data_IF_114828929555
#
_entry.id   IF_114828929555
#
_cell.length_a   1.000
_cell.length_b   1.000
_cell.length_c   1.000
_cell.angle_alpha   90.00
_cell.angle_beta   90.00
_cell.angle_gamma   90.00
#
_symmetry.space_group_name_H-M   'P 1'
#
loop_
_entity.id
_entity.type
_entity.pdbx_description
1 polymer ?
#
# COMPACT_ATOMS: atom_id res chain seq x y z
N UNK A 1 6.11 -2.53 -13.05
CA UNK A 1 5.22 -3.62 -13.45
C UNK A 1 3.28 -2.91 -13.21
N UNK A 2 3.06 -3.15 -14.06
CA UNK A 2 1.45 -2.59 -14.34
C UNK A 2 0.86 -3.49 -13.50
N UNK A 3 -0.22 -3.08 -12.56
CA UNK A 3 -0.99 -3.91 -12.24
C UNK A 3 -2.03 -3.80 -13.40
N UNK A 4 -2.31 -5.31 -14.00
CA UNK A 4 -3.38 -5.32 -14.61
C UNK A 4 -4.51 -5.36 -13.79
N UNK A 5 -5.23 -4.07 -13.82
CA UNK A 5 -6.35 -4.08 -13.61
C UNK A 5 -6.90 -4.92 -14.17
N UNK A 6 -8.12 -5.83 -13.83
CA UNK A 6 -8.98 -6.78 -14.31
C UNK A 6 -10.53 -5.63 -14.85
N UNK A 7 -10.44 -5.74 -15.75
CA UNK A 7 -11.73 -4.55 -16.01
C UNK A 7 -12.48 -5.35 -16.16
N UNK A 8 -14.03 -4.68 -15.29
CA UNK A 8 -15.34 -5.22 -15.04
C UNK A 8 -15.49 -5.83 -16.42
N UNK A 9 -15.12 -6.12 -17.51
CA UNK A 9 -15.29 -6.62 -18.80
C UNK A 9 -14.68 -8.20 -18.58
N UNK A 10 -13.49 -8.31 -17.95
CA UNK A 10 -12.81 -9.64 -17.94
C UNK A 10 -13.34 -10.61 -16.43
N UNK A 11 -13.63 -9.50 -15.82
CA UNK A 11 -14.14 -10.19 -14.80
C UNK A 11 -15.36 -10.97 -14.66
N UNK A 12 -16.16 -9.95 -15.70
CA UNK A 12 -17.51 -10.84 -15.98
C UNK A 12 -16.94 -11.92 -16.63
N UNK A 13 -16.74 -12.40 -17.93
CA UNK A 13 -15.68 -13.21 -18.58
C UNK A 13 -15.63 -14.55 -17.94
N UNK A 14 -14.55 -13.92 -17.23
CA UNK A 14 -13.58 -15.72 -15.76
C UNK A 14 -15.13 -15.94 -14.84
N UNK A 15 -16.11 -14.95 -14.35
CA UNK A 15 -17.42 -15.56 -13.79
C UNK A 15 -18.20 -16.60 -14.63
N UNK A 16 -18.08 -16.20 -16.27
CA UNK A 16 -18.99 -17.07 -16.94
C UNK A 16 -18.89 -17.89 -17.34
N UNK A 17 -17.13 -18.40 -17.28
CA UNK A 17 -16.66 -19.58 -17.67
C UNK A 17 -16.34 -20.12 -16.52
N UNK A 18 -16.41 -19.51 -15.49
CA UNK A 18 -16.44 -20.92 -14.28
C UNK A 18 -18.09 -21.15 -14.17
N UNK A 19 -18.54 -20.61 -14.29
CA UNK A 19 -20.34 -21.11 -14.29
C UNK A 19 -20.11 -21.85 -15.29
N UNK A 20 -20.09 -21.91 -16.83
CA UNK A 20 -20.24 -22.79 -17.38
C UNK A 20 -19.19 -24.26 -17.17
N UNK A 21 -18.49 -24.32 -16.66
CA UNK A 21 -17.14 -25.18 -16.01
C UNK A 21 -18.15 -26.14 -15.27
N UNK A 22 -18.71 -25.06 -14.41
CA UNK A 22 -19.80 -25.82 -13.44
C UNK A 22 -20.99 -26.62 -14.03
N UNK A 23 -21.60 -26.11 -14.62
CA UNK A 23 -22.32 -26.65 -15.54
C UNK A 23 -22.18 -27.79 -16.51
N UNK A 24 -21.06 -27.85 -16.78
CA UNK A 24 -20.67 -29.03 -18.09
C UNK A 24 -19.97 -30.13 -16.74
N UNK A 25 -19.08 -29.81 -15.88
CA UNK A 25 -18.96 -31.08 -14.96
C UNK A 25 -20.08 -31.64 -14.42
N UNK A 26 -21.32 -30.77 -14.12
CA UNK A 26 -22.80 -31.73 -13.75
C UNK A 26 -23.31 -32.43 -14.92
N UNK A 27 -23.17 -31.31 -15.91
CA UNK A 27 -23.51 -32.49 -17.33
C UNK A 27 -22.51 -33.79 -17.51
N UNK A 28 -21.15 -34.04 -17.14
CA UNK A 28 -20.69 -35.00 -17.51
C UNK A 28 -20.69 -36.29 -16.36
N UNK A 29 -20.86 -35.59 -14.90
CA UNK A 29 -21.60 -36.69 -14.17
C UNK A 29 -22.42 -37.25 -14.64
N UNK A 30 -23.67 -36.56 -14.53
CA UNK A 30 -24.99 -37.06 -15.13
C UNK A 30 -25.16 -38.17 -16.31
N UNK A 31 -23.99 -37.80 -17.52
CA UNK A 31 -24.32 -38.42 -18.61
C UNK A 31 -23.59 -39.82 -18.36
N UNK A 32 -22.35 -39.47 -17.61
CA UNK A 32 -21.56 -40.83 -17.19
C UNK A 32 -22.41 -41.70 -16.01
N UNK A 33 -23.26 -41.18 -15.43
CA UNK A 33 -24.27 -42.20 -14.68
C UNK A 33 -24.98 -42.74 -15.79
N UNK A 34 -25.90 -42.28 -16.79
CA UNK A 34 -26.74 -42.65 -17.69
C UNK A 34 -26.02 -43.66 -18.69
N UNK A 35 -24.92 -43.48 -18.82
CA UNK A 35 -23.70 -44.40 -19.61
C UNK A 35 -23.69 -45.73 -18.90
N UNK A 36 -23.37 -45.45 -17.77
CA UNK A 36 -22.71 -46.54 -17.16
C UNK A 36 -24.27 -47.37 -16.71
N UNK A 37 -25.39 -46.77 -16.34
CA UNK A 37 -26.72 -47.45 -16.45
C UNK A 37 -27.24 -48.31 -17.51
N UNK A 38 -26.74 -47.80 -18.66
CA UNK A 38 -27.31 -48.36 -19.92
C UNK A 38 -26.39 -49.41 -20.38
N UNK A 39 -25.25 -49.66 -20.14
CA UNK A 39 -24.06 -50.72 -19.68
C UNK A 39 -24.88 -51.56 -19.63
N UNK A 40 -24.77 -51.67 -17.65
CA UNK A 40 -25.42 -52.85 -16.93
C UNK A 40 -26.77 -52.88 -17.36
N UNK A 41 -27.48 -52.43 -17.87
CA UNK A 41 -28.83 -53.04 -18.76
C UNK A 41 -28.22 -53.83 -19.54
N UNK A 42 -27.52 -53.62 -20.68
CA UNK A 42 -27.23 -53.90 -22.17
C UNK A 42 -26.47 -55.50 -21.23
N UNK A 43 -25.95 -55.52 -20.22
CA UNK A 43 -25.23 -56.72 -19.80
C UNK A 43 -25.85 -57.76 -18.91
N UNK A 44 -27.73 -57.98 -18.56
CA UNK A 44 -28.14 -58.58 -18.07
C UNK A 44 -28.37 -58.06 -16.79
N UNK A 45 -27.35 -57.43 -15.95
CA UNK A 45 -27.24 -57.25 -14.65
C UNK A 45 -28.80 -56.88 -13.86
N UNK A 46 -29.12 -56.95 -13.26
CA UNK A 46 -30.77 -56.77 -12.43
C UNK A 46 -30.21 -55.57 -11.91
N UNK A 47 -31.42 -54.64 -12.64
CA UNK A 47 -31.50 -52.76 -12.06
C UNK A 47 -31.39 -52.62 -10.58
N UNK A 48 -30.30 -51.81 -10.65
CA UNK A 48 -30.00 -51.74 -8.79
C UNK A 48 -31.16 -50.81 -8.17
N UNK A 49 -31.35 -51.65 -7.26
CA UNK A 49 -32.48 -51.20 -6.16
C UNK A 49 -32.60 -49.62 -6.45
N UNK A 50 -34.16 -49.08 -6.70
CA UNK A 50 -34.34 -47.90 -6.62
C UNK A 50 -33.81 -46.96 -5.64
N UNK A 51 -32.70 -46.24 -6.18
CA UNK A 51 -32.43 -44.89 -5.33
C UNK A 51 -33.85 -44.98 -4.20
N UNK A 52 -33.43 -44.61 -2.82
CA UNK A 52 -34.30 -44.55 -2.12
C UNK A 52 -34.87 -42.75 -2.02
N UNK A 53 -36.18 -42.53 -2.27
CA UNK A 53 -36.61 -41.01 -2.59
C UNK A 53 -36.09 -40.48 -1.49
N UNK A 54 -35.59 -39.16 -1.24
CA UNK A 54 -34.99 -38.46 -0.50
C UNK A 54 -35.86 -37.37 -0.05
N UNK A 55 -35.68 -37.68 1.05
CA UNK A 55 -37.68 -36.48 1.82
C UNK A 55 -37.48 -35.60 1.80
N UNK A 56 -38.10 -34.97 1.35
CA UNK A 56 -38.86 -33.53 1.31
C UNK A 56 -37.45 -32.38 2.82
N UNK A 57 -37.62 -33.34 3.91
CA UNK A 57 -36.55 -32.81 4.80
C UNK A 57 -35.62 -33.03 5.12
N UNK A 58 -34.73 -33.79 4.16
CA UNK A 58 -33.65 -34.63 3.86
C UNK A 58 -33.01 -33.75 2.68
N UNK A 59 -33.50 -33.49 1.32
CA UNK A 59 -33.63 -32.35 0.34
C UNK A 59 -32.97 -30.63 1.16
N UNK A 60 -33.97 -30.38 2.24
CA UNK A 60 -33.74 -29.20 2.99
C UNK A 60 -32.58 -28.78 3.78
N UNK A 61 -32.92 -30.35 4.40
CA UNK A 61 -31.59 -29.56 5.20
C UNK A 61 -30.17 -29.65 4.69
N UNK A 62 -30.13 -30.96 3.24
CA UNK A 62 -28.78 -31.02 3.00
C UNK A 62 -28.78 -29.16 1.87
N UNK A 63 -29.67 -28.86 1.12
CA UNK A 63 -29.63 -27.88 0.64
C UNK A 63 -29.08 -26.70 1.38
N UNK A 64 -29.58 -26.06 2.53
CA UNK A 64 -29.26 -25.64 3.32
C UNK A 64 -27.87 -25.89 3.93
N UNK A 65 -27.71 -26.79 4.59
CA UNK A 65 -25.67 -27.35 5.13
C UNK A 65 -25.10 -26.83 3.80
N UNK A 66 -25.30 -27.30 2.24
CA UNK A 66 -24.34 -27.27 1.15
C UNK A 66 -24.39 -25.43 1.59
N UNK A 67 -25.52 -24.89 0.69
CA UNK A 67 -25.65 -23.04 1.01
C UNK A 67 -24.89 -22.41 1.99
N UNK A 68 -25.02 -23.03 3.24
CA UNK A 68 -23.88 -22.29 4.27
C UNK A 68 -22.37 -22.24 4.39
N UNK A 69 -22.10 -23.76 3.62
CA UNK A 69 -20.65 -24.26 3.60
C UNK A 69 -20.37 -23.27 2.29
N UNK A 70 -20.99 -23.05 1.14
CA UNK A 70 -20.44 -22.46 0.10
C UNK A 70 -20.23 -20.88 0.80
N UNK A 71 -21.53 -20.35 1.29
CA UNK A 71 -20.85 -18.71 1.76
C UNK A 71 -19.76 -18.69 2.36
N UNK A 72 -19.68 -19.54 3.51
CA UNK A 72 -18.49 -19.52 4.53
C UNK A 72 -17.03 -19.83 3.73
N UNK A 73 -16.94 -20.73 3.16
CA UNK A 73 -15.74 -20.84 2.17
C UNK A 73 -15.96 -19.80 1.22
N UNK A 74 -16.30 -19.12 0.91
CA UNK A 74 -16.70 -17.57 -0.54
C UNK A 74 -16.26 -16.49 0.75
N UNK A 75 -17.12 -16.56 1.83
CA UNK A 75 -16.72 -15.22 2.60
C UNK A 75 -15.50 -15.89 3.50
N UNK A 76 -15.04 -16.80 3.93
CA UNK A 76 -13.98 -17.21 4.61
C UNK A 76 -13.08 -16.92 3.58
N UNK A 77 -12.66 -17.10 2.00
CA UNK A 77 -11.32 -16.99 1.54
C UNK A 77 -11.40 -15.70 1.25
N UNK A 78 -12.73 -14.98 1.13
CA UNK A 78 -12.59 -13.33 0.32
C UNK A 78 -11.53 -12.39 1.67
N UNK A 79 -12.44 -12.99 2.96
CA UNK A 79 -11.71 -12.71 4.36
C UNK A 79 -10.18 -12.71 3.91
N UNK A 80 -9.98 -13.63 3.92
CA UNK A 80 -8.36 -13.86 3.69
C UNK A 80 -7.72 -13.24 2.80
N UNK A 81 -8.00 -13.69 2.21
CA UNK A 81 -7.57 -12.92 0.58
C UNK A 81 -7.11 -11.20 1.00
N UNK A 82 -8.13 -10.92 1.80
CA UNK A 82 -8.67 -8.94 2.23
C UNK A 82 -7.77 -8.78 3.08
N UNK A 83 -7.74 -9.68 3.97
CA UNK A 83 -6.16 -9.45 5.11
C UNK A 83 -5.47 -10.25 4.84
N UNK A 84 -4.86 -10.69 3.92
CA UNK A 84 -3.64 -11.08 3.18
C UNK A 84 -2.69 -10.00 3.16
N UNK A 85 -1.77 -9.86 4.02
CA UNK A 85 -0.69 -8.60 4.06
C UNK A 85 0.37 -8.96 2.03
N UNK A 86 -0.32 -7.05 1.48
CA UNK A 86 0.70 -7.34 0.38
C UNK A 86 1.79 -7.08 0.68
N UNK A 87 3.08 -7.97 0.59
CA UNK A 87 4.57 -7.86 1.05
C UNK A 87 5.19 -7.63 -0.22
N UNK A 88 4.49 -7.37 -1.18
CA UNK A 88 5.19 -7.05 -2.52
C UNK A 88 4.76 -5.28 -3.14
N UNK A 89 5.71 -4.29 -2.65
CA UNK A 89 5.88 -3.41 -2.88
C UNK A 89 4.82 -2.22 -2.20
N UNK A 90 4.98 -1.88 -0.86
CA UNK A 90 4.14 -0.66 -0.40
C UNK A 90 5.23 -0.24 0.85
N UNK A 91 4.41 0.64 1.28
CA UNK A 91 4.95 1.26 2.42
C UNK A 91 5.65 -0.06 3.50
N UNK A 92 7.48 0.18 4.32
CA UNK A 92 7.78 -0.48 4.97
C UNK A 92 8.35 -1.34 4.03
N UNK A 93 8.43 -1.05 2.48
CA UNK A 93 10.08 -2.13 2.11
C UNK A 93 10.87 -0.53 1.04
N UNK A 94 11.67 -0.92 0.04
CA UNK A 94 12.35 -0.17 -1.23
C UNK A 94 11.03 0.31 -1.65
N UNK A 95 10.70 1.31 -1.87
CA UNK A 95 10.03 2.41 -3.08
C UNK A 95 11.10 3.24 -4.10
N UNK A 96 10.74 2.81 -5.55
CA UNK A 96 11.27 3.60 -6.56
C UNK A 96 10.62 4.78 -6.87
N UNK A 97 11.14 5.67 -6.39
CA UNK A 97 10.49 7.24 -6.38
C UNK A 97 10.41 7.80 -7.87
N UNK A 98 11.16 7.84 -8.76
CA UNK A 98 11.30 8.02 -9.94
C UNK A 98 13.20 8.56 -10.41
N UNK A 99 12.92 9.03 -11.63
CA UNK A 99 14.45 9.80 -11.95
C UNK A 99 14.92 10.84 -11.35
N UNK A 100 16.11 10.51 -10.83
CA UNK A 100 17.26 11.95 -10.18
C UNK A 100 16.76 13.27 -11.02
N UNK A 101 17.12 13.14 -11.66
CA UNK A 101 16.71 14.55 -12.17
C UNK A 101 15.89 15.29 -12.68
N UNK A 102 14.58 14.29 -13.20
CA UNK A 102 13.54 14.66 -13.00
C UNK A 102 13.32 15.22 -11.39
N UNK A 103 13.49 14.68 -10.33
CA UNK A 103 12.93 15.07 -9.15
C UNK A 103 13.90 16.27 -8.48
N UNK A 104 14.74 16.66 -9.36
CA UNK A 104 15.96 17.77 -8.53
C UNK A 104 14.89 18.80 -9.66
N UNK A 105 14.76 18.68 -10.81
CA UNK A 105 14.12 19.78 -11.44
C UNK A 105 12.66 20.19 -11.34
N UNK A 106 11.87 19.40 -10.16
CA UNK A 106 10.55 19.42 -9.87
C UNK A 106 10.90 20.14 -8.81
N UNK A 107 11.87 19.72 -7.82
CA UNK A 107 12.27 20.38 -6.39
C UNK A 107 12.97 22.04 -6.50
N UNK A 108 13.49 21.76 -7.95
CA UNK A 108 13.28 23.52 -8.12
C UNK A 108 12.49 24.26 -8.44
N UNK A 109 11.35 23.63 -8.71
CA UNK A 109 10.00 24.17 -9.32
C UNK A 109 9.60 24.59 -8.05
N UNK A 110 8.87 22.83 -7.39
CA UNK A 110 7.86 23.17 -6.19
C UNK A 110 8.63 23.09 -5.28
N UNK A 111 10.03 23.07 -4.74
CA UNK A 111 10.29 23.01 -3.34
C UNK A 111 10.56 21.70 -2.43
N UNK A 112 9.09 20.67 -3.35
CA UNK A 112 9.67 19.06 -2.85
C UNK A 112 8.79 18.35 -4.23
N UNK A 113 8.77 16.95 -3.88
CA UNK A 113 8.40 16.16 -4.42
C UNK A 113 8.06 15.23 -3.27
N UNK A 114 6.42 14.88 -3.66
CA UNK A 114 5.69 14.22 -2.87
C UNK A 114 5.80 12.55 -3.31
N UNK A 115 6.36 11.74 -2.77
CA UNK A 115 5.73 10.32 -3.00
C UNK A 115 4.63 9.79 -1.88
N UNK A 116 3.90 9.41 -2.56
CA UNK A 116 2.86 8.49 -2.21
C UNK A 116 2.79 7.42 -1.27
N UNK A 117 3.36 6.16 -2.20
CA UNK A 117 3.31 5.44 -1.87
C UNK A 117 4.55 4.85 -0.51
N UNK A 118 5.40 6.34 -0.89
CA UNK A 118 6.45 6.12 0.50
C UNK A 118 5.71 6.92 1.75
N UNK A 119 5.31 7.95 1.49
CA UNK A 119 4.08 8.65 2.75
C UNK A 119 5.96 9.93 2.88
N UNK A 120 6.67 9.97 2.16
CA UNK A 120 7.49 11.00 1.89
C UNK A 120 7.63 12.56 1.12
N UNK A 121 7.91 13.46 1.64
CA UNK A 121 8.63 14.63 0.73
C UNK A 121 9.86 14.09 0.29
N UNK A 122 10.31 14.23 -0.84
CA UNK A 122 11.67 14.40 -1.37
C UNK A 122 11.80 15.96 -1.37
N UNK A 123 13.52 16.43 -0.84
CA UNK A 123 13.65 17.82 -0.42
C UNK A 123 14.78 18.05 -1.14
N UNK A 124 15.27 19.42 -1.45
CA UNK A 124 16.72 19.97 -1.91
C UNK A 124 17.74 19.57 -0.33
N UNK A 125 18.42 19.13 -0.23
CA UNK A 125 19.31 19.37 0.66
C UNK A 125 20.90 19.70 0.23
N UNK A 126 21.33 20.77 0.49
CA UNK A 126 22.66 21.21 0.44
C UNK A 126 23.62 21.76 1.75
N UNK A 127 22.82 21.54 2.97
CA UNK A 127 23.38 21.96 3.85
C UNK A 127 24.80 21.21 4.28
N UNK A 128 25.63 21.67 5.62
CA UNK A 128 26.66 21.70 6.00
C UNK A 128 26.72 20.64 6.69
N UNK A 129 27.49 19.50 6.52
CA UNK A 129 27.53 18.22 7.52
C UNK A 129 27.95 18.31 8.43
N UNK A 130 27.44 18.41 9.60
CA UNK A 130 28.34 18.41 10.85
C UNK A 130 27.87 19.48 11.82
N UNK A 131 26.81 20.12 12.43
CA UNK A 131 27.13 21.42 13.37
C UNK A 131 27.09 20.07 14.75
N UNK A 132 27.47 18.48 14.59
CA UNK A 132 27.79 18.15 15.53
C UNK A 132 25.82 17.35 16.17
N UNK A 133 24.69 17.89 15.80
CA UNK A 133 23.72 17.73 15.94
C UNK A 133 23.34 16.13 15.07
N UNK A 134 23.27 16.58 13.83
CA UNK A 134 23.10 15.40 12.43
C UNK A 134 23.98 15.58 11.72
N UNK A 135 24.20 14.33 10.98
CA UNK A 135 24.84 14.06 9.96
C UNK A 135 24.48 13.39 9.04
N UNK A 136 23.32 14.04 8.19
CA UNK A 136 22.53 13.60 7.39
C UNK A 136 22.82 12.51 5.89
N UNK A 137 24.21 12.81 5.33
CA UNK A 137 24.74 11.49 4.11
C UNK A 137 25.52 10.03 5.63
N UNK A 138 26.16 10.46 6.57
CA UNK A 138 26.09 9.21 7.26
C UNK A 138 25.02 8.36 7.74
N UNK A 139 23.83 8.89 8.12
CA UNK A 139 23.03 8.37 8.12
C UNK A 139 21.82 7.83 7.16
N UNK A 140 22.56 8.32 6.00
CA UNK A 140 21.51 7.73 4.42
C UNK A 140 20.91 8.64 4.31
N UNK A 141 20.30 9.46 4.78
CA UNK A 141 18.82 9.34 4.37
C UNK A 141 19.31 10.95 3.54
N UNK A 142 20.19 11.16 3.21
CA UNK A 142 20.25 12.25 1.73
C UNK A 142 21.22 11.17 0.85
N UNK A 143 21.29 11.68 -0.71
CA UNK A 143 22.24 10.94 -1.57
C UNK A 143 21.48 12.01 -2.91
N UNK A 144 22.87 12.25 -3.44
CA UNK A 144 22.94 13.35 -4.69
C UNK A 144 22.17 14.74 -4.36
N UNK A 145 22.28 15.23 -3.08
CA UNK A 145 21.72 16.81 -3.33
C UNK A 145 19.68 16.35 -2.48
N UNK A 146 19.28 15.38 -2.68
CA UNK A 146 18.46 15.05 -2.04
C UNK A 146 17.99 14.50 -0.91
N UNK A 147 17.03 15.04 -0.19
CA UNK A 147 17.15 14.33 1.05
C UNK A 147 15.19 13.67 1.49
N UNK A 148 15.30 12.59 1.71
CA UNK A 148 13.67 12.34 2.26
C UNK A 148 12.95 12.59 3.89
N UNK A 149 12.00 13.32 3.57
CA UNK A 149 11.37 13.62 4.85
C UNK A 149 10.36 12.61 4.84
N UNK A 150 9.59 12.10 5.89
CA UNK A 150 8.93 11.27 6.29
C UNK A 150 7.60 12.55 6.91
N UNK A 151 6.26 12.42 5.81
CA UNK A 151 4.93 13.34 6.27
C UNK A 151 4.63 13.48 7.30
N UNK A 152 4.91 12.62 8.47
CA UNK A 152 4.44 12.32 9.84
C UNK A 152 4.96 13.60 10.56
N UNK A 153 4.31 14.20 11.41
CA UNK A 153 4.19 14.93 12.66
C UNK A 153 4.75 14.20 13.20
N UNK A 154 5.91 14.65 14.01
CA UNK A 154 6.80 13.71 15.61
C UNK A 154 6.40 13.91 17.02
N UNK A 155 5.37 15.17 16.58
CA UNK A 155 4.19 15.90 17.72
C UNK A 155 3.35 14.40 17.94
N UNK A 156 2.55 14.33 16.96
CA UNK A 156 1.08 13.09 17.32
C UNK A 156 0.59 12.66 16.14
N UNK A 157 1.71 12.83 14.91
CA UNK A 157 1.12 11.84 13.95
C UNK A 157 0.98 12.56 13.22
N UNK A 158 0.03 13.66 13.00
CA UNK A 158 -0.74 14.74 11.96
C UNK A 158 0.15 14.21 10.31
N UNK A 159 -0.65 14.43 9.35
CA UNK A 159 0.50 14.86 7.92
C UNK A 159 0.88 16.10 8.01
N UNK A 160 2.04 16.71 7.73
CA UNK A 160 2.57 17.74 8.27
C UNK A 160 2.78 18.44 5.98
N UNK A 161 1.95 19.23 5.84
CA UNK A 161 2.11 19.57 4.41
C UNK A 161 3.09 20.79 4.46
N UNK A 162 3.71 21.08 2.91
CA UNK A 162 4.15 22.33 2.95
C UNK A 162 3.96 23.69 2.59
N UNK A 163 3.96 24.34 3.34
CA UNK A 163 3.69 26.04 3.23
C UNK A 163 4.46 26.95 2.11
N UNK A 164 3.89 27.43 1.09
CA UNK A 164 4.35 28.15 -0.11
C UNK A 164 4.48 29.29 0.29
N UNK A 165 3.96 29.96 0.94
CA UNK A 165 4.15 31.21 1.80
C UNK A 165 5.78 31.25 2.72
N UNK A 166 5.55 30.36 4.04
CA UNK A 166 6.61 30.23 4.67
C UNK A 166 7.77 29.53 3.91
N UNK A 167 7.55 28.46 2.81
CA UNK A 167 8.56 27.68 2.41
C UNK A 167 8.89 26.48 3.59
N UNK A 168 8.51 26.49 4.71
CA UNK A 168 8.49 25.65 5.83
C UNK A 168 7.26 24.69 5.72
N UNK A 169 7.67 23.74 6.46
CA UNK A 169 6.51 22.13 6.60
C UNK A 169 5.68 22.62 7.88
N UNK A 170 4.27 22.86 7.80
CA UNK A 170 3.56 23.39 9.07
C UNK A 170 2.40 22.53 9.16
N UNK A 171 2.55 21.93 10.56
CA UNK A 171 1.46 20.77 11.11
C UNK A 171 0.33 21.44 11.39
N UNK A 172 -0.95 21.21 10.51
CA UNK A 172 -1.99 22.02 10.77
C UNK A 172 -2.83 21.52 12.27
N UNK A 173 -2.49 20.58 13.05
CA UNK A 173 -3.11 20.37 14.24
C UNK A 173 -2.82 20.94 15.46
N UNK A 174 -1.28 21.30 15.58
CA UNK A 174 -1.00 21.80 16.77
C UNK A 174 0.02 23.30 16.38
N UNK A 175 0.50 23.78 15.17
CA UNK A 175 1.02 24.28 14.79
C UNK A 175 2.39 24.17 14.83
N UNK A 176 3.19 22.90 14.96
CA UNK A 176 4.26 22.45 15.03
C UNK A 176 4.96 22.88 12.96
N UNK A 177 6.24 23.39 13.44
CA UNK A 177 6.46 24.32 12.05
C UNK A 177 8.56 23.57 12.03
N UNK A 178 8.46 23.54 10.81
CA UNK A 178 10.03 22.67 10.29
C UNK A 178 10.50 23.32 8.84
N UNK A 179 11.57 23.78 8.73
CA UNK A 179 11.97 23.77 7.81
C UNK A 179 12.22 23.36 6.32
N UNK A 180 12.59 23.73 5.50
CA UNK A 180 13.15 22.42 4.20
C UNK A 180 13.74 21.32 4.62
N UNK A 181 14.06 21.05 5.24
CA UNK A 181 14.88 20.16 5.80
C UNK A 181 14.60 19.31 6.78
N UNK A 182 12.91 19.52 6.96
CA UNK A 182 12.43 19.20 8.24
C UNK A 182 13.03 18.83 9.95
N UNK A 183 13.92 20.28 9.61
CA UNK A 183 14.27 20.67 11.27
C UNK A 183 13.33 21.68 11.98
N UNK A 184 13.49 21.35 13.40
CA UNK A 184 12.27 21.87 14.12
C UNK A 184 12.28 23.81 14.10
N UNK A 185 11.64 24.17 13.87
CA UNK A 185 11.62 25.36 14.33
C UNK A 185 11.14 26.15 15.29
N UNK A 186 9.33 25.58 15.21
CA UNK A 186 8.25 25.84 16.18
C UNK A 186 7.30 25.02 17.03
N UNK A 187 6.57 24.86 17.69
CA UNK A 187 5.54 24.17 18.21
C UNK A 187 5.91 23.47 19.33
N UNK A 188 5.13 22.30 19.29
CA UNK A 188 5.12 21.71 20.73
C UNK A 188 5.77 20.30 19.98
N UNK A 189 6.33 19.89 18.58
CA UNK A 189 6.90 18.60 18.52
C UNK A 189 8.68 18.60 19.34
N UNK A 190 8.82 17.21 19.65
CA UNK A 190 10.39 17.37 20.43
C UNK A 190 11.19 17.40 19.79
N UNK A 191 11.15 17.41 18.16
CA UNK A 191 12.30 16.94 17.68
C UNK A 191 11.86 17.58 15.84
N UNK A 192 12.76 17.77 14.59
CA UNK A 192 12.51 17.35 13.53
C UNK A 192 11.89 16.28 13.23
N UNK A 193 11.43 16.11 11.73
CA UNK A 193 10.61 15.53 11.14
C UNK A 193 11.49 14.03 11.44
N UNK A 194 11.01 12.77 11.47
CA UNK A 194 11.79 11.64 10.50
C UNK A 194 12.04 11.35 9.40
N UNK A 195 12.98 10.70 8.95
CA UNK A 195 13.45 10.10 7.83
C UNK A 195 13.63 9.03 7.23
N UNK A 196 13.65 8.77 6.17
CA UNK A 196 13.96 7.26 5.26
C UNK A 196 15.20 7.18 4.95
N UNK A 197 15.92 6.35 4.96
CA UNK A 197 16.90 5.71 4.09
C UNK A 197 16.66 6.08 2.93
N UNK A 198 17.53 6.93 1.96
CA UNK A 198 17.15 6.88 0.42
C UNK A 198 18.96 6.21 -0.42
N UNK A 199 18.79 6.07 -1.72
CA UNK A 199 20.16 5.54 -2.23
C UNK A 199 19.81 6.22 -3.50
N UNK A 200 20.31 6.07 -4.69
CA UNK A 200 20.50 6.15 -6.24
C UNK A 200 20.57 4.67 -6.83
N UNK A 201 19.79 3.98 -7.14
CA UNK A 201 20.18 2.83 -8.43
C UNK A 201 19.96 2.85 -9.68
N UNK A 202 20.60 3.12 -10.56
CA UNK A 202 20.51 3.46 -12.12
C UNK A 202 19.84 4.42 -12.22
N UNK A 203 20.41 5.67 -12.16
CA UNK A 203 19.68 6.95 -12.02
C UNK A 203 18.43 7.40 -10.92
N UNK A 204 17.61 6.68 -10.80
CA UNK A 204 16.24 6.34 -10.00
C UNK A 204 16.49 6.48 -8.16
N UNK A 205 15.87 7.71 -7.75
CA UNK A 205 15.60 7.94 -6.46
C UNK A 205 14.91 6.64 -5.76
N UNK A 206 15.54 5.67 -4.73
CA UNK A 206 15.09 4.79 -3.94
C UNK A 206 14.80 5.05 -2.67
N UNK A 207 13.76 4.94 -2.30
CA UNK A 207 13.36 4.99 -0.55
C UNK A 207 12.90 4.08 0.26
N UNK A 208 14.07 3.93 0.93
CA UNK A 208 13.87 2.73 1.81
C UNK A 208 12.86 2.94 3.10
N UNK A 209 11.31 2.50 2.57
CA UNK A 209 10.66 2.68 4.19
C UNK A 209 10.48 1.49 4.87
N UNK A 210 11.31 0.84 5.01
CA UNK A 210 11.33 -0.57 6.15
C UNK A 210 11.91 -0.01 7.44
N UNK A 211 12.42 1.27 7.74
CA UNK A 211 13.20 1.36 8.98
C UNK A 211 12.71 3.26 8.93
N UNK A 212 12.41 3.66 9.83
CA UNK A 212 12.35 5.04 10.23
C UNK A 212 13.80 5.26 10.68
N UNK A 213 13.83 6.94 10.25
CA UNK A 213 15.43 7.26 11.15
C UNK A 213 14.52 8.29 12.01
N UNK A 214 15.24 8.51 12.84
CA UNK A 214 14.63 9.34 13.96
C UNK A 214 14.73 10.80 13.49
N UNK A 215 14.34 11.84 13.33
CA UNK A 215 14.28 13.22 12.87
C UNK A 215 15.70 13.97 14.15
N UNK A 216 15.91 15.27 13.69
CA UNK A 216 17.06 15.63 14.33
C UNK A 216 16.14 16.40 15.74
N UNK A 217 17.41 16.50 16.40
CA UNK A 217 17.16 17.24 18.43
C UNK A 217 16.62 18.49 17.15
N UNK A 218 16.33 19.11 18.71
CA UNK A 218 15.63 20.76 19.00
C UNK A 218 17.13 21.34 18.61
N UNK A 219 17.26 22.83 17.39
CA UNK A 219 18.69 23.52 17.44
C UNK A 219 19.36 22.67 16.39
N UNK A 220 19.01 21.46 15.26
CA UNK A 220 19.46 21.35 14.48
C UNK A 220 19.37 22.55 13.50
N UNK A 221 20.29 22.81 12.78
CA UNK A 221 20.04 23.86 11.79
C UNK A 221 21.37 23.50 10.61
N UNK A 222 21.16 22.95 9.64
CA UNK A 222 22.30 22.49 8.84
C UNK A 222 21.85 23.52 7.35
N UNK A 223 20.53 24.27 7.68
CA UNK A 223 20.72 24.96 5.61
C UNK A 223 20.62 26.34 6.42
N UNK A 224 20.45 26.78 7.20
CA UNK A 224 19.99 28.28 7.67
C UNK A 224 19.02 29.02 7.37
N UNK A 225 18.01 27.75 6.34
CA UNK A 225 16.89 28.76 5.89
C UNK A 225 15.58 29.33 6.71
N UNK A 226 15.93 30.68 6.56
CA UNK A 226 15.15 31.42 7.32
C UNK A 226 13.51 31.28 6.77
N UNK A 227 12.99 32.26 7.65
CA UNK A 227 11.12 32.23 7.16
C UNK A 227 11.05 33.25 6.05
N UNK A 228 10.34 32.90 4.88
CA UNK A 228 10.57 33.74 3.98
C UNK A 228 9.18 34.58 3.41
N UNK A 229 8.40 33.89 4.94
CA UNK A 229 6.71 34.64 3.99
C UNK A 229 5.54 34.72 5.47
N UNK A 230 4.05 34.48 5.87
CA UNK A 230 3.68 34.34 6.40
C UNK A 230 3.60 32.87 6.42
N UNK A 231 3.47 32.24 8.00
CA UNK A 231 2.59 31.12 8.45
C UNK A 231 1.20 30.56 7.19
N UNK A 232 1.22 29.31 6.87
CA UNK A 232 -0.03 28.77 6.38
C UNK A 232 -1.01 28.31 7.68
N UNK A 233 -0.27 28.20 8.99
CA UNK A 233 -1.16 27.33 10.03
C UNK A 233 -0.39 28.17 10.95
N UNK A 234 -1.42 28.97 12.00
CA UNK A 234 -1.16 29.72 13.25
C UNK A 234 -0.26 29.11 13.46
N UNK A 235 0.64 29.50 14.63
CA UNK A 235 1.31 29.46 15.79
C UNK A 235 0.19 28.72 16.95
N UNK A 236 0.65 27.37 17.32
CA UNK A 236 -0.59 26.86 18.53
C UNK A 236 0.41 26.95 19.81
#
# INVERSE_FOLDING_TARGET
MTFLAISNGTLAVIIAVIIADIFLVFFLIGYSRRAKAARRAAAGELPAAPAKAVSRRDFQRRALLTSVMLFGAEFGLGTIGFLWPNLKGGFGSKITAGNLQEIKSEIQTANYVYVGAARTYLVGWEGTPGTGLADYPAEGVTSDGVMSLYQRCVHLGCRVPFCNSSKWFECPCHGSKYNNAGEYKLGPAPRGLDRFQMSVVDGNVVVDTSTIKLGPPRGTNTTDQPLEGPFCVAPG
#
